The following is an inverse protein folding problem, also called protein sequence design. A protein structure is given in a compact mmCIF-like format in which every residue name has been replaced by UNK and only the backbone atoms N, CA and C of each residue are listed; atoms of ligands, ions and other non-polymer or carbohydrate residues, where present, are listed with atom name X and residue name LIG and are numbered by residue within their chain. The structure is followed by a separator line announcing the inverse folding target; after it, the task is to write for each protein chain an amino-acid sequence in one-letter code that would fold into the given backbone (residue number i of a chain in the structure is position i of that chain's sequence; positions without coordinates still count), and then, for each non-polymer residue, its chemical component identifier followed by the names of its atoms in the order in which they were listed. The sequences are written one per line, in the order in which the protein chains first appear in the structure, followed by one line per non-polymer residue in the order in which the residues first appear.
data_IF_050547036699
#
_entry.id   IF_050547036699
#
_cell.length_a   1.000
_cell.length_b   1.000
_cell.length_c   1.000
_cell.angle_alpha   90.00
_cell.angle_beta   90.00
_cell.angle_gamma   90.00
#
_symmetry.space_group_name_H-M   'P 1'
#
loop_
_entity.id
_entity.type
_entity.pdbx_description
1 polymer ?
#
# COMPACT_ATOMS: atom_id res chain seq x y z
N UNK A 1 8.05 13.95 -24.33
CA UNK A 1 8.52 14.29 -24.95
C UNK A 1 9.07 13.50 -26.18
N UNK A 2 8.57 13.92 -27.42
CA UNK A 2 8.07 13.09 -28.73
C UNK A 2 8.98 14.04 -29.78
N UNK A 3 10.21 13.48 -30.12
CA UNK A 3 11.42 13.85 -31.19
C UNK A 3 10.29 13.51 -32.70
N UNK A 4 10.58 14.20 -33.50
CA UNK A 4 10.09 14.56 -34.92
C UNK A 4 11.53 14.01 -35.60
N UNK A 5 12.19 13.09 -35.91
CA UNK A 5 13.18 12.57 -37.04
C UNK A 5 13.38 13.35 -37.90
N UNK A 6 12.55 13.44 -38.80
CA UNK A 6 12.44 14.54 -39.77
C UNK A 6 12.73 16.05 -39.63
N UNK A 7 12.01 16.58 -39.11
CA UNK A 7 12.17 18.00 -38.21
C UNK A 7 13.74 18.29 -37.83
N UNK A 8 14.19 17.16 -36.55
CA UNK A 8 15.73 17.29 -36.17
C UNK A 8 16.52 17.09 -37.30
N UNK A 9 16.33 16.27 -38.58
CA UNK A 9 17.05 16.46 -40.09
C UNK A 9 17.56 17.27 -40.61
N UNK A 10 16.32 17.90 -40.36
CA UNK A 10 15.98 19.64 -40.98
C UNK A 10 17.08 20.95 -40.48
N UNK A 11 17.43 20.54 -39.80
CA UNK A 11 17.81 21.76 -38.39
C UNK A 11 19.25 21.29 -38.33
N UNK A 12 20.02 19.80 -38.82
CA UNK A 12 20.53 19.07 -38.30
C UNK A 12 21.29 18.93 -37.09
N UNK A 13 19.98 18.61 -36.39
CA UNK A 13 19.94 18.34 -35.23
C UNK A 13 19.98 16.42 -34.82
N UNK A 14 20.68 16.16 -33.42
CA UNK A 14 20.24 15.02 -32.71
C UNK A 14 19.53 14.97 -31.66
N UNK A 15 19.26 13.50 -31.23
CA UNK A 15 18.60 13.84 -29.88
C UNK A 15 19.46 14.25 -29.03
N UNK A 16 20.88 13.84 -29.32
CA UNK A 16 21.85 13.80 -28.19
C UNK A 16 22.06 15.20 -27.57
N UNK A 17 21.41 16.31 -28.99
CA UNK A 17 21.71 17.80 -28.97
C UNK A 17 20.34 18.45 -28.06
N UNK A 18 19.20 17.57 -28.40
CA UNK A 18 18.25 17.90 -27.37
C UNK A 18 18.48 17.50 -25.71
N UNK A 19 19.18 16.00 -25.54
CA UNK A 19 19.26 15.94 -24.33
C UNK A 19 20.45 16.70 -23.54
N UNK A 20 20.87 17.54 -24.64
CA UNK A 20 22.09 18.25 -23.24
C UNK A 20 21.25 19.81 -23.64
N UNK A 21 20.62 19.96 -24.25
CA UNK A 21 20.01 21.15 -24.20
C UNK A 21 18.88 21.30 -22.63
N UNK A 22 18.72 19.82 -22.65
CA UNK A 22 17.47 20.15 -21.85
C UNK A 22 18.54 20.15 -20.64
N UNK A 23 19.14 19.08 -20.38
CA UNK A 23 19.91 18.75 -19.36
C UNK A 23 20.52 20.58 -18.73
N UNK A 24 21.26 20.84 -20.10
CA UNK A 24 21.98 22.47 -19.43
C UNK A 24 20.42 23.45 -18.88
N UNK A 25 19.47 23.88 -19.36
CA UNK A 25 18.80 24.66 -19.80
C UNK A 25 17.62 24.14 -18.18
N UNK A 26 17.03 22.81 -17.88
CA UNK A 26 16.25 22.39 -16.98
C UNK A 26 17.33 22.38 -15.62
N UNK A 27 18.00 23.32 -15.15
CA UNK A 27 18.78 23.56 -13.78
C UNK A 27 17.91 24.27 -12.42
N UNK A 28 18.85 23.45 -11.31
CA UNK A 28 18.60 24.65 -10.66
C UNK A 28 19.66 24.89 -9.62
N UNK A 29 19.36 26.44 -9.71
CA UNK A 29 21.11 27.14 -9.59
C UNK A 29 20.93 27.79 -8.35
N UNK A 30 21.58 27.25 -7.18
CA UNK A 30 21.74 28.17 -6.00
C UNK A 30 23.13 29.70 -5.58
N UNK A 31 22.00 30.66 -5.86
CA UNK A 31 23.26 31.71 -6.37
C UNK A 31 23.19 32.74 -4.52
N UNK A 32 23.25 31.60 -4.20
CA UNK A 32 23.27 32.73 -2.52
C UNK A 32 22.58 33.88 -1.88
N UNK A 33 22.84 34.61 -1.36
CA UNK A 33 22.31 35.61 -0.63
C UNK A 33 23.38 37.10 -0.79
N UNK A 34 22.15 37.59 -0.78
CA UNK A 34 22.67 39.33 -0.62
C UNK A 34 22.70 39.88 0.86
N UNK A 35 23.96 40.09 1.27
CA UNK A 35 24.68 40.69 2.75
C UNK A 35 24.74 39.50 3.75
N UNK A 36 24.33 38.24 2.95
CA UNK A 36 25.08 36.96 3.77
C UNK A 36 26.48 36.73 4.45
N UNK A 37 26.50 36.47 5.95
CA UNK A 37 27.71 36.17 6.09
C UNK A 37 28.85 35.35 5.73
N UNK A 38 30.16 35.98 5.96
CA UNK A 38 30.61 37.29 6.33
C UNK A 38 30.06 38.43 5.55
N UNK A 39 29.41 39.18 6.53
CA UNK A 39 28.84 40.59 5.72
C UNK A 39 29.85 41.98 6.13
N UNK A 40 29.69 43.35 5.26
CA UNK A 40 30.23 44.13 6.06
C UNK A 40 29.38 44.97 7.04
N UNK A 41 30.09 45.51 8.14
CA UNK A 41 29.29 46.55 9.38
C UNK A 41 28.70 47.59 9.07
N UNK A 42 27.33 47.54 9.38
CA UNK A 42 26.40 48.24 9.00
C UNK A 42 25.28 47.32 7.68
N UNK A 43 25.38 46.66 7.60
CA UNK A 43 24.19 45.57 6.48
C UNK A 43 23.32 45.42 6.87
N UNK A 44 22.44 46.09 6.49
CA UNK A 44 20.98 45.90 6.89
C UNK A 44 20.10 44.94 5.86
N UNK A 45 20.02 44.94 5.11
CA UNK A 45 19.50 43.94 4.15
C UNK A 45 20.06 42.16 3.87
N UNK A 46 19.60 41.43 4.55
CA UNK A 46 19.88 39.82 4.04
C UNK A 46 18.65 39.99 3.19
N UNK A 47 19.13 38.83 1.86
CA UNK A 47 18.04 38.60 1.00
C UNK A 47 18.54 37.14 -0.13
N UNK A 48 18.01 36.32 0.15
CA UNK A 48 18.44 35.45 -0.32
C UNK A 48 18.30 35.38 -2.29
N UNK A 49 18.82 34.91 -3.12
CA UNK A 49 19.06 35.16 -4.39
C UNK A 49 18.40 33.98 -4.82
N UNK A 50 17.57 33.94 -5.73
CA UNK A 50 16.72 32.84 -6.52
C UNK A 50 17.00 32.73 -7.94
N UNK A 51 18.25 31.89 -8.25
CA UNK A 51 18.68 31.53 -9.72
C UNK A 51 18.24 30.75 -10.25
N UNK A 52 18.45 30.09 -11.71
CA UNK A 52 17.29 29.64 -12.60
C UNK A 52 16.70 28.28 -11.63
N UNK A 53 15.56 28.56 -11.92
CA UNK A 53 14.70 27.17 -11.17
C UNK A 53 14.35 26.21 -12.53
N UNK A 54 13.84 24.78 -11.96
CA UNK A 54 13.36 23.97 -13.15
C UNK A 54 12.08 24.09 -13.73
N UNK A 55 12.21 24.13 -15.00
CA UNK A 55 11.16 23.82 -15.76
C UNK A 55 9.89 23.10 -15.32
N UNK A 56 8.61 23.52 -15.49
CA UNK A 56 7.74 23.19 -14.83
C UNK A 56 6.59 22.83 -15.59
N UNK A 57 6.52 23.56 -16.59
CA UNK A 57 5.28 23.22 -17.92
C UNK A 57 5.82 23.31 -18.80
N UNK A 58 5.16 21.98 -19.85
CA UNK A 58 5.11 22.12 -21.26
C UNK A 58 5.59 23.16 -21.67
N UNK A 59 5.40 24.21 -22.08
CA UNK A 59 5.09 25.53 -22.86
C UNK A 59 6.64 25.97 -22.53
N UNK A 60 7.40 25.42 -21.10
CA UNK A 60 8.80 26.19 -20.37
C UNK A 60 9.44 25.16 -21.48
N UNK A 61 9.19 23.61 -21.20
CA UNK A 61 10.11 22.58 -22.16
C UNK A 61 10.30 23.25 -23.63
N UNK A 62 8.77 23.46 -23.94
CA UNK A 62 8.56 23.84 -25.75
C UNK A 62 9.76 24.98 -25.67
N UNK A 63 9.73 25.72 -24.90
CA UNK A 63 11.05 27.18 -25.95
C UNK A 63 12.29 26.97 -25.17
N UNK A 64 13.00 25.81 -24.99
CA UNK A 64 13.82 24.92 -24.90
C UNK A 64 14.66 26.05 -25.92
N UNK A 65 15.68 26.38 -25.58
CA UNK A 65 16.40 26.64 -26.72
C UNK A 65 17.53 25.84 -27.46
N UNK A 66 17.82 25.13 -28.76
CA UNK A 66 18.11 24.03 -29.11
C UNK A 66 19.38 24.81 -30.11
N UNK A 67 19.08 26.32 -31.44
CA UNK A 67 20.34 26.32 -32.25
C UNK A 67 19.79 27.40 -32.33
N UNK A 68 20.83 28.50 -32.77
CA UNK A 68 20.73 29.90 -33.32
C UNK A 68 21.21 29.32 -35.31
N UNK A 69 20.74 29.69 -36.28
CA UNK A 69 20.83 29.05 -37.30
C UNK A 69 21.72 30.13 -38.05
N UNK A 70 22.29 30.22 -39.15
CA UNK A 70 23.28 31.47 -39.95
C UNK A 70 22.58 32.41 -40.31
N UNK A 71 20.99 32.94 -40.62
CA UNK A 71 20.50 34.17 -40.35
C UNK A 71 19.82 34.33 -39.16
N UNK A 72 19.91 34.26 -38.02
CA UNK A 72 19.92 34.53 -36.85
C UNK A 72 18.27 34.13 -36.72
N UNK A 73 17.94 33.41 -37.33
CA UNK A 73 16.51 32.67 -36.62
C UNK A 73 16.61 31.45 -35.52
N UNK A 74 16.13 30.90 -34.37
CA UNK A 74 15.97 30.47 -33.11
C UNK A 74 15.19 29.30 -33.59
N UNK A 75 15.79 27.88 -33.39
CA UNK A 75 15.42 26.76 -33.23
C UNK A 75 14.76 26.21 -31.90
N UNK A 76 13.51 26.01 -31.85
CA UNK A 76 13.22 25.61 -30.29
C UNK A 76 12.74 24.23 -29.89
N UNK A 77 12.97 23.62 -28.52
CA UNK A 77 12.35 21.98 -28.55
C UNK A 77 11.06 22.03 -29.37
N UNK A 78 10.03 23.29 -29.26
CA UNK A 78 8.80 22.62 -29.78
C UNK A 78 8.50 22.75 -31.20
N UNK A 79 10.09 23.21 -32.07
CA UNK A 79 9.82 23.13 -33.52
C UNK A 79 10.21 21.51 -34.10
N UNK A 80 10.86 21.12 -33.03
CA UNK A 80 11.20 19.87 -33.90
C UNK A 80 10.62 18.59 -32.55
N UNK A 81 9.91 19.08 -31.45
CA UNK A 81 9.18 17.70 -31.00
C UNK A 81 8.25 17.94 -30.28
N UNK A 82 7.36 17.36 -30.55
CA UNK A 82 5.58 17.42 -29.21
C UNK A 82 6.25 17.46 -28.23
N UNK A 83 5.97 17.94 -27.27
CA UNK A 83 5.96 18.77 -25.30
C UNK A 83 4.46 18.71 -24.98
N UNK A 84 4.81 17.54 -24.12
CA UNK A 84 3.58 17.19 -23.28
C UNK A 84 3.63 16.34 -21.87
N UNK A 85 2.43 16.59 -21.03
CA UNK A 85 2.35 15.41 -19.97
C UNK A 85 2.61 14.50 -20.71
N UNK A 86 2.76 13.33 -20.00
CA UNK A 86 1.99 11.93 -20.70
C UNK A 86 2.98 10.48 -19.88
N UNK A 87 2.67 9.51 -19.59
CA UNK A 87 2.98 8.75 -18.74
C UNK A 87 4.14 8.23 -19.02
N UNK A 88 4.98 8.04 -17.92
CA UNK A 88 6.73 7.82 -18.11
C UNK A 88 6.44 6.09 -18.88
N UNK A 89 5.99 5.16 -19.05
CA UNK A 89 5.92 3.83 -19.96
C UNK A 89 3.93 3.84 -20.24
N UNK A 90 4.10 3.78 -21.08
CA UNK A 90 2.94 2.99 -22.01
C UNK A 90 2.51 1.46 -22.12
N UNK A 91 3.58 0.42 -21.38
CA UNK A 91 3.54 -0.90 -21.35
C UNK A 91 2.39 -1.70 -20.71
N UNK A 92 1.23 -0.71 -19.72
CA UNK A 92 0.40 -1.37 -19.06
C UNK A 92 -0.47 -0.65 -19.67
N UNK A 93 -1.63 -1.43 -19.98
CA UNK A 93 -3.18 -0.26 -19.88
C UNK A 93 -4.25 -0.93 -18.63
N UNK A 94 -4.70 -0.51 -18.09
CA UNK A 94 -5.04 -0.69 -16.56
C UNK A 94 -6.67 -0.52 -16.65
N UNK A 95 -7.38 -1.58 -16.73
CA UNK A 95 -8.94 -1.17 -16.91
C UNK A 95 -9.86 -2.09 -15.83
N UNK A 96 -10.84 -1.29 -15.36
CA UNK A 96 -11.67 -1.91 -14.57
C UNK A 96 -13.31 -1.68 -14.88
N UNK A 97 -14.29 -3.20 -15.47
CA UNK A 97 -15.28 -3.21 -15.86
C UNK A 97 -15.46 -2.56 -17.57
N UNK A 98 -14.01 -2.08 -18.01
CA UNK A 98 -14.07 -1.77 -18.94
C UNK A 98 -13.61 -0.22 -19.43
N UNK A 99 -14.05 0.56 -18.17
CA UNK A 99 -13.27 1.50 -18.20
C UNK A 99 -12.05 1.66 -18.03
N UNK A 100 -11.45 3.23 -18.17
CA UNK A 100 -9.64 3.37 -17.74
C UNK A 100 -9.89 3.21 -16.17
N UNK A 101 -8.38 3.05 -15.71
CA UNK A 101 -8.53 2.25 -14.32
C UNK A 101 -6.91 2.23 -14.00
N UNK A 102 -6.99 2.89 -13.01
CA UNK A 102 -5.23 2.62 -12.07
C UNK A 102 -5.29 2.21 -10.63
N UNK A 103 -4.20 1.12 -10.47
CA UNK A 103 -4.52 0.70 -9.18
C UNK A 103 -3.12 0.67 -8.58
N UNK A 104 -3.26 0.34 -7.19
CA UNK A 104 -2.23 0.09 -6.21
C UNK A 104 -2.27 -1.59 -5.94
N UNK A 105 -1.27 -2.43 -6.32
CA UNK A 105 -1.11 -3.41 -5.29
C UNK A 105 -0.44 -3.87 -4.02
N UNK A 106 -1.09 -3.59 -3.00
CA UNK A 106 -0.69 -3.64 -1.67
C UNK A 106 -0.63 -5.15 -1.17
N UNK A 107 0.78 -4.93 -1.13
CA UNK A 107 1.45 -6.01 0.03
C UNK A 107 1.45 -6.18 1.37
N UNK A 108 1.19 -7.30 2.02
CA UNK A 108 1.35 -7.31 3.74
C UNK A 108 2.63 -7.22 3.94
N UNK A 109 3.48 -6.29 4.68
CA UNK A 109 4.94 -6.45 5.22
C UNK A 109 4.83 -7.69 6.40
N UNK A 110 5.87 -8.62 6.20
CA UNK A 110 6.29 -9.17 6.93
C UNK A 110 5.88 -9.07 8.49
N UNK A 111 5.25 -10.22 9.34
CA UNK A 111 4.50 -9.99 10.24
C UNK A 111 3.40 -8.96 10.88
N UNK A 112 2.77 -8.10 9.68
CA UNK A 112 1.67 -7.35 9.81
C UNK A 112 0.68 -8.15 9.98
N UNK A 113 -0.16 -7.59 10.45
CA UNK A 113 -2.19 -8.10 10.43
C UNK A 113 -2.76 -7.39 9.50
N UNK A 114 -3.73 -8.41 8.56
CA UNK A 114 -3.75 -8.02 7.42
C UNK A 114 -5.16 -7.62 7.37
N UNK A 115 -5.80 -7.73 8.30
CA UNK A 115 -7.50 -7.25 8.68
C UNK A 115 -7.01 -5.81 9.28
N UNK A 116 -6.08 -5.67 10.08
CA UNK A 116 -5.84 -4.23 10.73
C UNK A 116 -4.78 -3.36 9.66
N UNK A 117 -4.58 -3.74 9.12
CA UNK A 117 -3.51 -3.01 7.55
C UNK A 117 -5.08 -2.89 6.29
N UNK A 118 -6.21 -3.71 6.11
CA UNK A 118 -6.79 -3.44 5.45
C UNK A 118 -7.78 -2.30 6.03
N UNK A 119 -8.27 -2.17 7.09
CA UNK A 119 -8.73 -1.34 8.13
C UNK A 119 -8.19 0.15 8.00
N UNK A 120 -6.39 0.15 8.11
CA UNK A 120 -5.58 1.34 8.14
C UNK A 120 -5.95 1.97 6.36
N UNK A 121 -5.80 1.04 5.32
CA UNK A 121 -6.12 1.39 4.10
C UNK A 121 -7.06 2.32 4.12
N UNK A 122 -8.16 1.43 4.39
CA UNK A 122 -9.68 2.02 3.68
C UNK A 122 -10.09 3.35 4.61
N UNK A 123 -9.65 3.54 5.72
CA UNK A 123 -9.57 4.63 6.75
C UNK A 123 -8.89 6.04 5.80
N UNK A 124 -7.24 5.54 5.40
CA UNK A 124 -6.83 6.40 4.92
C UNK A 124 -7.19 6.76 3.56
N UNK A 125 -8.04 5.88 2.39
CA UNK A 125 -8.89 6.05 1.53
C UNK A 125 -10.00 7.09 1.98
N UNK A 126 -10.79 6.87 2.82
CA UNK A 126 -12.06 7.97 3.28
C UNK A 126 -11.50 9.29 3.57
N UNK A 127 -10.03 9.46 4.17
CA UNK A 127 -9.54 10.96 4.64
C UNK A 127 -9.23 11.44 2.97
N UNK A 128 -9.16 10.82 1.97
CA UNK A 128 -8.32 11.17 0.85
C UNK A 128 -9.62 11.56 -0.19
N UNK A 129 -10.42 11.08 0.12
CA UNK A 129 -11.92 10.93 -0.80
C UNK A 129 -12.37 12.13 -0.98
N UNK A 130 -12.43 13.04 -0.04
CA UNK A 130 -12.95 14.49 0.06
C UNK A 130 -11.87 15.48 -0.96
N UNK A 131 -10.46 15.22 -1.57
CA UNK A 131 -9.64 16.02 -2.13
C UNK A 131 -9.44 15.30 -3.20
N UNK A 132 -10.81 14.65 -4.28
CA UNK A 132 -10.71 13.89 -5.19
C UNK A 132 -10.91 14.66 -6.04
N UNK A 133 -10.56 14.58 -7.50
CA UNK A 133 -11.19 15.20 -8.70
C UNK A 133 -12.95 14.55 -9.00
N UNK A 134 -13.78 15.69 -9.77
CA UNK A 134 -14.85 14.88 -9.63
C UNK A 134 -15.01 13.92 -10.90
N UNK A 135 -15.53 12.59 -10.83
CA UNK A 135 -15.88 11.46 -11.39
C UNK A 135 -14.50 10.82 -10.99
N UNK A 136 -13.48 10.74 -10.19
CA UNK A 136 -12.77 9.50 -9.33
C UNK A 136 -13.37 9.11 -8.42
N UNK A 137 -13.12 7.59 -8.32
CA UNK A 137 -13.54 6.60 -7.59
C UNK A 137 -12.76 5.73 -7.13
N UNK A 138 -12.79 5.26 -5.61
CA UNK A 138 -11.85 4.35 -4.88
C UNK A 138 -13.02 3.06 -5.88
N UNK A 139 -12.34 1.90 -5.86
CA UNK A 139 -13.44 0.49 -5.95
C UNK A 139 -12.02 -0.31 -5.20
N UNK A 140 -12.59 -1.59 -4.75
CA UNK A 140 -11.73 -2.76 -4.15
C UNK A 140 -11.96 -4.08 -4.77
N UNK A 141 -11.11 -4.16 -6.16
CA UNK A 141 -11.33 -5.41 -7.25
C UNK A 141 -10.89 -6.70 -6.22
N UNK A 142 -10.12 -6.46 -5.83
CA UNK A 142 -9.29 -7.47 -5.27
C UNK A 142 -8.87 -7.32 -3.32
N UNK A 143 -9.34 -8.15 -2.64
CA UNK A 143 -9.26 -7.95 -1.11
C UNK A 143 -9.71 -9.56 -0.45
N UNK A 144 -8.72 -9.96 -0.16
CA UNK A 144 -8.66 -11.27 0.66
C UNK A 144 -9.41 -11.34 2.28
N UNK A 145 -9.19 -10.04 2.61
CA UNK A 145 -9.75 -10.00 4.24
C UNK A 145 -10.90 -10.27 4.59
N UNK A 146 -11.72 -10.35 3.58
CA UNK A 146 -13.66 -10.57 3.92
C UNK A 146 -13.33 -11.99 4.15
N UNK A 147 -12.91 -12.67 3.22
CA UNK A 147 -12.50 -14.35 3.56
C UNK A 147 -11.96 -15.06 4.58
N UNK A 148 -11.14 -14.44 4.94
CA UNK A 148 -9.70 -13.85 6.29
C UNK A 148 -11.02 -13.69 7.51
N UNK A 149 -11.91 -13.18 7.66
CA UNK A 149 -12.61 -12.52 8.72
C UNK A 149 -13.92 -13.68 8.63
N UNK A 150 -14.64 -13.79 7.40
CA UNK A 150 -15.99 -15.01 7.69
C UNK A 150 -14.82 -16.48 8.06
N UNK A 151 -13.62 -16.95 7.53
CA UNK A 151 -13.07 -18.08 7.84
C UNK A 151 -12.74 -18.15 9.53
N UNK A 152 -12.69 -16.87 10.38
CA UNK A 152 -12.18 -16.59 11.45
C UNK A 152 -13.72 -16.85 12.25
N UNK A 153 -14.22 -16.01 11.92
CA UNK A 153 -15.52 -15.88 12.61
C UNK A 153 -16.61 -17.35 12.34
N UNK A 154 -16.12 -18.37 10.91
CA UNK A 154 -16.70 -19.40 11.29
C UNK A 154 -16.26 -20.71 12.19
N UNK A 155 -14.57 -20.51 12.74
CA UNK A 155 -14.42 -21.15 13.53
C UNK A 155 -14.82 -20.81 14.70
N UNK A 156 -15.08 -19.78 15.15
CA UNK A 156 -15.22 -19.29 16.55
C UNK A 156 -17.09 -19.53 16.66
N UNK A 157 -17.73 -19.60 15.31
CA UNK A 157 -18.87 -20.33 15.89
C UNK A 157 -18.82 -21.76 15.78
N UNK A 158 -18.37 -22.58 15.07
CA UNK A 158 -17.98 -24.13 15.19
C UNK A 158 -17.50 -24.43 16.23
N UNK A 159 -16.60 -23.61 17.27
CA UNK A 159 -16.03 -23.92 18.18
C UNK A 159 -17.07 -23.74 19.47
N UNK A 160 -17.85 -22.50 19.53
CA UNK A 160 -19.03 -22.58 20.39
C UNK A 160 -20.11 -23.85 20.35
N UNK A 161 -20.38 -23.94 19.35
CA UNK A 161 -21.43 -25.05 19.59
C UNK A 161 -21.00 -26.34 19.68
N UNK A 162 -19.54 -26.71 19.12
CA UNK A 162 -18.53 -27.91 19.80
C UNK A 162 -18.86 -28.00 21.30
N UNK A 163 -18.53 -26.41 22.17
CA UNK A 163 -18.68 -26.61 23.22
C UNK A 163 -19.94 -27.16 23.77
N UNK A 164 -20.53 -26.37 23.45
CA UNK A 164 -22.17 -26.84 23.86
C UNK A 164 -23.06 -27.96 23.70
N UNK A 165 -22.14 -28.60 22.52
CA UNK A 165 -22.64 -30.40 21.85
C UNK A 165 -21.53 -31.12 22.82
N UNK A 166 -20.71 -30.70 23.18
CA UNK A 166 -19.89 -31.90 24.48
C UNK A 166 -20.81 -30.96 26.06
N UNK A 167 -20.82 -30.13 26.32
CA UNK A 167 -21.82 -29.69 27.53
C UNK A 167 -23.00 -30.58 27.38
N UNK A 168 -23.72 -31.17 26.35
CA UNK A 168 -24.86 -31.54 26.51
C UNK A 168 -24.62 -33.26 26.42
N UNK A 169 -24.00 -33.12 25.75
CA UNK A 169 -23.45 -35.28 25.88
C UNK A 169 -22.58 -35.38 27.24
N UNK A 170 -22.00 -34.65 28.26
CA UNK A 170 -21.74 -34.95 28.91
C UNK A 170 -22.57 -34.56 30.24
N UNK A 171 -23.42 -33.95 30.04
CA UNK A 171 -24.65 -33.93 31.09
C UNK A 171 -25.59 -34.91 31.22
N UNK A 172 -25.78 -35.08 29.66
CA UNK A 172 -26.47 -36.64 29.14
C UNK A 172 -25.93 -37.93 29.94
N UNK A 173 -24.34 -37.93 29.95
CA UNK A 173 -24.12 -39.27 31.18
C UNK A 173 -23.69 -38.95 32.32
N UNK A 174 -23.02 -37.76 32.39
CA UNK A 174 -23.03 -37.50 34.26
C UNK A 174 -23.86 -37.83 34.87
N UNK A 175 -25.03 -36.26 34.22
CA UNK A 175 -26.47 -36.47 34.76
C UNK A 175 -26.43 -35.55 36.26
N UNK A 176 -24.93 -35.10 36.24
CA UNK A 176 -24.69 -33.99 37.34
C UNK A 176 -24.10 -32.85 36.30
N UNK A 177 -25.02 -31.74 37.22
CA UNK A 177 -24.60 -30.53 36.34
C UNK A 177 -22.89 -29.63 36.85
N UNK A 178 -22.58 -30.11 38.43
CA UNK A 178 -21.04 -29.64 38.86
C UNK A 178 -20.46 -30.47 38.16
N UNK A 179 -20.26 -31.92 37.88
CA UNK A 179 -19.15 -32.30 37.18
C UNK A 179 -19.18 -32.04 35.09
N UNK A 180 -20.26 -32.06 34.78
CA UNK A 180 -20.41 -31.34 33.40
C UNK A 180 -19.62 -30.08 33.33
N UNK A 181 -20.05 -29.20 34.70
CA UNK A 181 -19.18 -27.37 34.33
C UNK A 181 -17.50 -27.74 34.05
N UNK A 182 -17.51 -28.54 35.27
CA UNK A 182 -15.86 -28.75 35.17
C UNK A 182 -14.88 -29.44 34.48
N UNK A 183 -15.95 -30.63 33.70
CA UNK A 183 -15.32 -30.69 31.90
C UNK A 183 -15.19 -29.74 30.64
N UNK A 184 -16.49 -29.12 31.02
CA UNK A 184 -16.57 -27.74 30.24
C UNK A 184 -15.60 -27.14 29.95
N UNK A 185 -15.07 -26.68 31.52
CA UNK A 185 -14.17 -25.60 31.68
C UNK A 185 -12.79 -25.74 31.15
N UNK A 186 -12.25 -26.82 30.85
CA UNK A 186 -11.02 -27.84 30.69
C UNK A 186 -11.18 -26.91 29.00
N UNK A 187 -12.11 -27.10 28.49
CA UNK A 187 -11.86 -26.90 26.54
C UNK A 187 -11.67 -25.51 26.82
N UNK A 188 -11.81 -24.51 27.09
CA UNK A 188 -11.80 -23.41 26.42
C UNK A 188 -10.12 -22.74 27.78
N UNK A 189 -9.80 -23.40 28.83
CA UNK A 189 -8.17 -23.02 29.09
C UNK A 189 -7.70 -23.49 28.75
N UNK A 190 -7.26 -24.88 28.20
CA UNK A 190 -6.11 -25.26 27.41
C UNK A 190 -6.60 -24.67 26.35
N UNK A 191 -7.37 -24.22 25.10
CA UNK A 191 -7.53 -23.33 24.01
C UNK A 191 -6.79 -21.77 24.39
N UNK A 192 -6.57 -21.56 25.50
CA UNK A 192 -6.44 -20.18 25.93
C UNK A 192 -4.74 -20.39 25.96
N UNK A 193 -5.01 -21.23 26.41
CA UNK A 193 -3.26 -22.03 27.11
C UNK A 193 -2.29 -22.28 25.27
N UNK A 194 -3.26 -23.13 24.51
CA UNK A 194 -2.62 -23.01 23.27
C UNK A 194 -2.10 -21.68 22.86
N UNK A 195 -3.00 -20.60 22.48
CA UNK A 195 -3.21 -18.76 21.71
C UNK A 195 -1.49 -18.69 22.75
N UNK A 196 -1.85 -19.09 24.14
CA UNK A 196 -0.59 -18.37 25.01
C UNK A 196 0.53 -18.82 24.17
N UNK A 197 0.98 -20.55 24.03
CA UNK A 197 1.96 -20.66 23.85
C UNK A 197 2.55 -20.38 21.94
N UNK A 198 1.56 -20.17 21.19
CA UNK A 198 1.22 -19.76 19.63
C UNK A 198 1.81 -18.40 19.87
N UNK A 199 1.59 -17.65 20.01
CA UNK A 199 2.10 -16.28 20.64
C UNK A 199 3.69 -16.23 20.85
N UNK A 200 3.58 -17.25 21.87
CA UNK A 200 5.40 -17.18 22.10
C UNK A 200 6.30 -17.71 21.37
N UNK A 201 6.20 -18.23 20.75
CA UNK A 201 5.94 -19.15 19.12
C UNK A 201 6.17 -18.09 18.15
N UNK A 202 5.55 -16.52 17.86
CA UNK A 202 5.19 -15.92 17.29
C UNK A 202 4.37 -17.03 15.95
N UNK A 203 3.55 -17.68 16.04
CA UNK A 203 2.25 -18.11 15.08
C UNK A 203 1.39 -17.39 14.77
N UNK A 204 0.55 -17.15 13.93
CA UNK A 204 -0.67 -16.25 13.58
C UNK A 204 -1.79 -16.92 13.78
N UNK A 205 -2.79 -16.66 14.29
CA UNK A 205 -4.27 -16.91 13.73
C UNK A 205 -4.44 -17.12 12.58
N UNK A 206 -4.47 -17.96 11.83
CA UNK A 206 -4.76 -18.32 10.00
C UNK A 206 -5.02 -19.28 9.72
N UNK A 207 -5.91 -20.11 9.15
CA UNK A 207 -7.08 -20.83 8.52
C UNK A 207 -6.22 -22.42 8.92
N UNK A 208 -4.82 -22.71 9.32
CA UNK A 208 -4.52 -24.01 9.19
C UNK A 208 -4.21 -24.08 11.20
N UNK A 209 -3.87 -23.05 11.92
CA UNK A 209 -3.92 -22.97 13.13
C UNK A 209 -5.19 -23.36 13.52
N UNK A 210 -6.04 -22.69 13.08
CA UNK A 210 -7.90 -22.81 13.56
C UNK A 210 -8.35 -23.93 13.08
N UNK A 211 -8.25 -24.72 12.06
CA UNK A 211 -8.06 -25.88 11.83
C UNK A 211 -7.56 -27.27 13.04
N UNK A 212 -6.12 -26.93 13.39
CA UNK A 212 -5.84 -27.64 14.57
C UNK A 212 -6.74 -28.08 15.78
N UNK A 213 -7.22 -26.47 16.22
CA UNK A 213 -7.80 -25.81 17.07
C UNK A 213 -9.14 -27.37 17.04
N UNK A 214 -9.83 -27.02 16.05
CA UNK A 214 -10.91 -27.66 16.06
C UNK A 214 -10.90 -29.48 16.37
N UNK A 215 -9.87 -29.77 15.64
CA UNK A 215 -9.22 -31.43 15.63
C UNK A 215 -8.90 -31.26 17.01
N UNK A 216 -8.30 -30.38 17.61
CA UNK A 216 -7.35 -30.79 19.18
C UNK A 216 -8.92 -30.62 20.00
N UNK A 217 -9.50 -30.38 20.05
CA UNK A 217 -11.15 -30.15 20.92
C UNK A 217 -11.25 -31.86 21.14
N UNK A 218 -11.30 -32.96 20.12
CA UNK A 218 -12.03 -33.84 20.20
C UNK A 218 -11.11 -34.97 21.41
N UNK A 219 -9.72 -34.69 21.15
CA UNK A 219 -8.92 -34.73 21.78
C UNK A 219 -9.21 -34.47 23.35
N UNK A 220 -9.28 -33.31 23.61
CA UNK A 220 -9.16 -32.81 25.00
C UNK A 220 -10.49 -33.17 26.00
N UNK A 221 -11.35 -33.20 24.69
CA UNK A 221 -13.19 -33.74 25.79
C UNK A 221 -12.49 -35.24 26.41
N UNK A 222 -11.99 -36.15 25.63
CA UNK A 222 -11.95 -37.33 25.82
C UNK A 222 -10.94 -37.94 27.05
N UNK A 223 -9.85 -36.60 27.12
CA UNK A 223 -9.15 -36.87 28.18
C UNK A 223 -9.68 -36.32 29.83
N UNK A 224 -10.83 -35.07 29.32
CA UNK A 224 -11.27 -34.75 30.20
C UNK A 224 -12.38 -35.51 30.89
N UNK A 225 -13.04 -36.70 30.20
CA UNK A 225 -14.30 -37.79 29.91
C UNK A 225 -13.45 -38.58 31.14
N UNK A 226 -11.99 -39.14 30.84
CA UNK A 226 -11.86 -40.20 31.50
C UNK A 226 -11.29 -39.86 33.14
N UNK A 227 -10.72 -38.58 32.97
CA UNK A 227 -10.41 -38.04 34.75
C UNK A 227 -11.51 -38.45 35.50
N UNK A 228 -13.00 -37.88 34.74
CA UNK A 228 -14.03 -37.45 35.74
C UNK A 228 -14.75 -38.76 35.87
N UNK A 229 -14.79 -39.72 34.85
CA UNK A 229 -15.29 -41.25 34.94
C UNK A 229 -14.48 -41.69 35.99
N UNK A 230 -13.14 -41.50 36.16
CA UNK A 230 -12.46 -42.30 37.17
C UNK A 230 -12.98 -41.80 38.55
N UNK A 231 -13.48 -41.04 38.99
CA UNK A 231 -13.54 -40.39 40.52
C UNK A 231 -14.95 -40.49 40.50
#
# INVERSE_FOLDING_TARGET
MWLDPAKLNNFQLTPVDVKNAITAQNVQVSSGQLGGLPSISGQQLNATIIGKTRLQTAEQFGNIFLKVNTDGSQVRLKDVATVGLGAENYSTDSQFDGKPASGLAIKLATGANALDTAKAIRATVSSLEPFFPPGMKVVYPYDTTPVVSESINGVVHTLIEAIVLVFLVMYLFLQNFRATVITTMTVPVVLLGTFGILAAFGFTINTLTMFGMVLAIGLLVDDAIVVVENV
#
